data_IF_005812036257
#
_entry.id   IF_005812036257
#
_cell.length_a   1.000
_cell.length_b   1.000
_cell.length_c   1.000
_cell.angle_alpha   90.00
_cell.angle_beta   90.00
_cell.angle_gamma   90.00
#
_symmetry.space_group_name_H-M   'P 1'
#
loop_
_entity.id
_entity.type
_entity.pdbx_description
1 polymer ?
#
# COMPACT_ATOMS: atom_id res chain seq x y z
N UNK A 1 -16.17 -3.26 6.22
CA UNK A 1 -15.45 -2.63 6.48
C UNK A 1 -14.95 -3.15 7.68
N UNK A 2 -13.69 -2.48 8.36
CA UNK A 2 -12.69 -3.31 9.39
C UNK A 2 -12.31 -2.04 10.34
N UNK A 3 -11.97 -2.84 11.40
CA UNK A 3 -11.79 -1.78 12.56
C UNK A 3 -10.74 -1.98 13.33
N UNK A 4 -9.77 -1.29 13.25
CA UNK A 4 -8.54 -1.52 14.19
C UNK A 4 -8.33 -1.06 15.13
N UNK A 5 -7.52 -1.36 16.17
CA UNK A 5 -7.21 0.09 17.36
C UNK A 5 -6.10 -0.80 17.71
N UNK A 6 -5.10 0.73 18.10
CA UNK A 6 -3.54 0.21 19.22
C UNK A 6 -3.76 1.34 19.94
N UNK A 7 -2.25 1.19 20.62
CA UNK A 7 -1.49 2.26 21.25
C UNK A 7 -0.60 2.76 20.72
N UNK A 8 -0.54 3.87 20.71
CA UNK A 8 0.80 4.70 20.29
C UNK A 8 1.45 4.52 21.30
N UNK A 9 3.10 4.61 21.25
CA UNK A 9 4.50 4.98 22.05
C UNK A 9 4.40 5.77 23.00
N UNK A 10 2.95 7.11 22.93
CA UNK A 10 3.18 8.36 23.83
C UNK A 10 1.82 7.79 24.79
N UNK A 11 1.42 6.75 24.66
CA UNK A 11 0.23 6.27 25.23
C UNK A 11 -1.19 6.20 24.90
N UNK A 12 -1.43 7.53 23.87
CA UNK A 12 -2.56 7.90 22.98
C UNK A 12 -3.17 6.29 22.06
N UNK A 13 -4.54 6.00 22.87
CA UNK A 13 -5.52 5.38 21.95
C UNK A 13 -5.77 5.53 20.88
N UNK A 14 -5.66 4.63 19.69
CA UNK A 14 -5.96 5.39 18.55
C UNK A 14 -7.11 3.70 17.90
N UNK A 15 -8.11 4.54 17.77
CA UNK A 15 -8.79 3.63 16.36
C UNK A 15 -9.56 4.24 15.04
N UNK A 16 -8.78 3.68 14.17
CA UNK A 16 -9.57 3.22 12.77
C UNK A 16 -10.74 2.44 12.07
N UNK A 17 -11.30 2.71 11.11
CA UNK A 17 -12.44 2.11 10.43
C UNK A 17 -11.83 2.29 9.19
N UNK A 18 -11.77 1.38 8.77
CA UNK A 18 -11.24 1.50 6.83
C UNK A 18 -11.99 0.47 6.10
N UNK A 19 -12.52 1.15 4.96
CA UNK A 19 -12.97 0.74 4.41
C UNK A 19 -12.58 0.41 2.99
N UNK A 20 -12.57 -0.40 2.14
CA UNK A 20 -12.26 -0.54 0.67
C UNK A 20 -13.39 0.02 -0.24
N UNK A 21 -12.76 1.27 -1.09
CA UNK A 21 -13.99 1.78 -1.72
C UNK A 21 -13.32 1.40 -3.29
N UNK A 22 -13.99 0.51 -4.36
CA UNK A 22 -13.98 0.26 -6.02
C UNK A 22 -14.22 1.55 -5.99
N UNK A 23 -13.16 1.55 -7.43
CA UNK A 23 -13.91 2.74 -8.26
C UNK A 23 -13.80 2.55 -9.73
N UNK A 24 -14.36 3.02 -10.80
CA UNK A 24 -14.08 3.07 -12.20
C UNK A 24 -12.65 4.29 -12.23
N UNK A 25 -11.92 4.15 -13.08
CA UNK A 25 -10.93 5.41 -13.77
C UNK A 25 -11.60 5.18 -15.08
N UNK A 26 -12.21 6.20 -15.91
CA UNK A 26 -12.19 6.42 -17.16
C UNK A 26 -10.83 7.31 -17.98
N UNK A 27 -9.87 6.17 -18.66
CA UNK A 27 -8.81 7.31 -19.41
C UNK A 27 -9.21 7.34 -20.43
N UNK A 28 -8.85 8.51 -21.25
CA UNK A 28 -8.83 8.52 -22.69
C UNK A 28 -7.17 8.64 -22.97
N UNK A 29 -6.72 7.44 -23.75
CA UNK A 29 -5.50 7.42 -24.39
C UNK A 29 -5.62 7.23 -25.50
N UNK A 30 -5.36 7.87 -26.40
CA UNK A 30 -5.06 8.09 -28.33
C UNK A 30 -6.62 7.74 -28.86
N UNK A 31 -7.41 7.79 -27.71
CA UNK A 31 -8.81 8.36 -28.34
C UNK A 31 -9.62 7.12 -28.37
N UNK A 32 -9.08 6.12 -27.60
CA UNK A 32 -9.89 5.12 -27.03
C UNK A 32 -10.10 5.10 -25.83
N UNK A 33 -11.29 5.70 -25.48
CA UNK A 33 -11.73 5.35 -24.05
C UNK A 33 -11.64 4.04 -23.33
N UNK A 34 -10.30 3.58 -22.08
CA UNK A 34 -10.39 2.37 -21.34
C UNK A 34 -11.00 2.78 -20.15
N UNK A 35 -11.82 1.95 -19.59
CA UNK A 35 -12.25 1.70 -18.18
C UNK A 35 -11.22 0.76 -17.43
N UNK A 36 -10.24 1.52 -16.23
CA UNK A 36 -9.66 0.53 -15.40
C UNK A 36 -10.37 0.72 -13.90
N UNK A 37 -10.80 -0.76 -13.56
CA UNK A 37 -11.14 -0.54 -12.02
C UNK A 37 -10.26 -1.02 -11.29
N UNK A 38 -9.93 -0.11 -10.40
CA UNK A 38 -8.92 0.14 -9.04
C UNK A 38 -9.92 -0.23 -7.84
N UNK A 39 -9.54 -0.33 -6.54
CA UNK A 39 -9.42 -0.32 -5.49
C UNK A 39 -8.64 0.67 -4.43
N UNK A 40 -9.33 1.41 -3.36
CA UNK A 40 -8.25 2.49 -2.36
C UNK A 40 -8.68 1.69 -1.00
N UNK A 41 -8.00 1.32 -0.07
CA UNK A 41 -8.27 1.71 1.34
C UNK A 41 -8.44 3.26 1.95
N UNK A 42 -9.72 3.61 2.20
CA UNK A 42 -9.89 4.80 2.92
C UNK A 42 -10.01 4.50 4.41
N UNK A 43 -9.47 5.54 5.32
CA UNK A 43 -10.39 5.57 6.52
C UNK A 43 -11.46 6.58 6.51
N UNK A 44 -12.66 5.35 7.12
CA UNK A 44 -13.65 6.35 6.69
C UNK A 44 -14.14 6.96 8.40
N UNK A 45 -13.49 6.77 9.67
CA UNK A 45 -13.71 7.15 10.77
C UNK A 45 -11.98 7.16 11.93
N UNK A 46 -11.48 7.95 12.16
CA UNK A 46 -10.46 7.44 13.31
C UNK A 46 -10.94 8.20 14.54
N UNK A 47 -10.53 8.17 15.34
CA UNK A 47 -10.42 8.22 16.84
C UNK A 47 -9.24 8.08 17.79
N UNK A 48 -8.91 9.47 18.54
CA UNK A 48 -7.68 9.55 19.51
C UNK A 48 -8.08 9.76 20.86
N UNK A 49 -8.36 9.15 21.89
CA UNK A 49 -8.34 8.70 23.48
C UNK A 49 -9.72 8.95 23.18
N UNK A 50 -10.43 8.52 22.24
CA UNK A 50 -11.99 8.45 22.21
C UNK A 50 -12.76 10.19 22.02
N UNK A 51 -11.68 10.79 21.31
CA UNK A 51 -11.90 12.02 20.52
C UNK A 51 -12.34 11.97 19.16
N UNK A 52 -12.99 12.03 18.36
CA UNK A 52 -13.19 11.80 17.03
C UNK A 52 -11.97 13.00 16.20
N UNK A 53 -11.38 12.68 15.27
CA UNK A 53 -10.35 13.60 14.56
C UNK A 53 -11.59 14.35 13.68
N UNK A 54 -10.83 15.03 12.67
CA UNK A 54 -11.89 15.97 11.70
C UNK A 54 -11.65 15.49 10.11
N UNK A 55 -10.55 14.64 10.44
CA UNK A 55 -9.97 14.37 9.16
C UNK A 55 -8.57 12.99 9.32
N UNK A 56 -8.33 12.22 8.26
CA UNK A 56 -7.48 10.89 8.65
C UNK A 56 -7.09 10.71 6.87
N UNK A 57 -6.14 10.12 6.89
CA UNK A 57 -5.77 9.76 5.60
C UNK A 57 -4.40 8.75 5.81
N UNK A 58 -4.00 7.63 5.24
CA UNK A 58 -3.32 7.21 5.39
C UNK A 58 -2.16 8.48 4.65
N UNK A 59 -1.04 7.81 5.02
CA UNK A 59 0.67 8.47 4.60
C UNK A 59 1.85 7.72 4.92
N UNK A 60 2.37 8.43 4.43
CA UNK A 60 4.00 7.97 4.28
C UNK A 60 5.12 8.57 5.07
N UNK A 61 5.46 8.42 5.93
CA UNK A 61 6.49 8.86 6.79
C UNK A 61 8.10 8.12 7.62
N UNK A 62 9.05 8.32 6.87
CA UNK A 62 10.16 8.03 6.81
C UNK A 62 10.05 6.74 6.39
N UNK A 63 9.55 5.97 5.52
CA UNK A 63 9.80 4.89 5.09
C UNK A 63 8.38 3.89 5.83
N UNK A 64 7.95 4.42 7.26
CA UNK A 64 6.87 3.75 7.82
C UNK A 64 5.22 4.12 7.14
N UNK A 65 4.86 3.27 6.91
CA UNK A 65 2.72 3.75 7.15
C UNK A 65 2.43 4.57 8.39
N UNK A 66 2.16 5.36 7.95
CA UNK A 66 1.29 6.56 9.16
C UNK A 66 -0.01 7.15 8.67
N UNK A 67 -0.89 7.48 9.94
CA UNK A 67 -2.08 7.79 9.64
C UNK A 67 -2.37 9.44 10.05
N UNK A 68 -1.72 10.26 9.05
CA UNK A 68 -2.43 11.63 9.02
C UNK A 68 -3.40 12.04 9.36
N UNK A 69 -3.54 12.88 10.76
CA UNK A 69 -4.60 13.40 11.28
C UNK A 69 -4.79 14.68 11.17
N UNK A 70 -6.28 15.07 11.72
CA UNK A 70 -6.00 17.08 12.35
C UNK A 70 -7.03 16.88 13.58
N UNK A 71 -6.70 17.29 14.72
CA UNK A 71 -7.60 16.89 15.86
C UNK A 71 -7.43 19.09 16.48
N UNK A 72 -8.60 19.70 16.38
CA UNK A 72 -8.59 20.62 17.25
C UNK A 72 -7.73 21.92 15.81
N UNK A 73 -7.92 21.37 14.66
CA UNK A 73 -7.15 22.69 13.76
C UNK A 73 -5.27 22.75 13.91
N UNK A 74 -4.53 21.18 14.35
CA UNK A 74 -3.90 20.58 14.18
C UNK A 74 -3.62 19.61 13.66
N UNK A 75 -2.40 19.22 13.07
CA UNK A 75 -1.93 17.86 12.07
C UNK A 75 -1.38 17.33 13.29
N UNK A 76 -1.49 15.99 12.98
CA UNK A 76 -0.67 14.86 13.64
C UNK A 76 -0.64 13.46 13.14
N UNK A 77 0.46 13.02 13.36
CA UNK A 77 0.95 11.51 12.71
C UNK A 77 0.89 10.37 14.27
N UNK A 78 0.07 9.86 13.16
CA UNK A 78 0.08 8.39 14.36
C UNK A 78 0.65 7.11 13.41
N UNK A 79 1.75 6.58 13.51
CA UNK A 79 3.03 5.34 12.92
C UNK A 79 1.49 4.34 13.21
N UNK A 80 1.76 3.84 12.51
CA UNK A 80 1.01 2.52 12.38
C UNK A 80 1.33 1.17 12.64
N UNK A 81 1.48 0.64 13.35
CA UNK A 81 2.00 -0.83 14.34
C UNK A 81 1.96 -1.89 12.64
N UNK A 82 3.27 -2.74 12.57
CA UNK A 82 3.32 -3.37 11.21
C UNK A 82 2.86 -4.31 11.56
N UNK A 83 1.37 -5.03 12.32
CA UNK A 83 0.88 -6.52 12.73
C UNK A 83 -0.58 -5.44 12.10
N UNK A 84 -0.87 -4.12 12.37
CA UNK A 84 -2.00 -3.58 11.68
C UNK A 84 -2.25 -2.98 10.07
N UNK A 85 -0.87 -2.98 9.63
CA UNK A 85 -0.46 -2.40 8.27
C UNK A 85 -0.45 -3.71 7.57
N UNK A 86 -0.23 -4.97 7.97
CA UNK A 86 0.00 -6.35 7.08
C UNK A 86 -2.00 -6.73 7.22
N UNK A 87 -2.53 -6.47 8.49
CA UNK A 87 -4.05 -7.18 7.99
C UNK A 87 -5.04 -6.02 7.21
N UNK A 88 -4.10 -4.59 6.99
CA UNK A 88 -4.99 -3.68 6.15
C UNK A 88 -4.67 -4.41 4.74
N UNK A 89 -3.44 -4.90 4.49
CA UNK A 89 -2.78 -4.68 3.27
C UNK A 89 -1.91 -6.17 2.91
N UNK A 90 -2.33 -7.46 3.26
CA UNK A 90 -1.78 -8.84 3.25
C UNK A 90 -2.07 -9.11 2.19
N UNK A 91 -3.18 -9.17 1.45
CA UNK A 91 -3.80 -9.52 0.09
C UNK A 91 -2.45 -9.15 -1.00
N UNK A 92 -2.47 -7.09 -0.95
CA UNK A 92 -2.41 -6.73 -1.95
C UNK A 92 -0.54 -6.63 -2.05
N UNK A 93 -0.18 -7.06 -0.59
CA UNK A 93 1.51 -7.22 -0.38
C UNK A 93 1.55 -8.89 -1.06
N UNK A 94 1.13 -9.93 -0.73
CA UNK A 94 1.03 -11.22 -0.96
C UNK A 94 1.21 -11.20 -2.93
N UNK A 95 -0.24 -10.69 -2.86
CA UNK A 95 -0.42 -10.32 -4.59
C UNK A 95 1.24 -9.78 -5.54
N UNK A 96 1.84 -8.57 -4.75
CA UNK A 96 2.88 -7.96 -5.10
C UNK A 96 3.49 -8.72 -4.72
N UNK A 97 4.26 -9.23 -3.71
CA UNK A 97 5.75 -10.14 -3.76
C UNK A 97 5.61 -11.45 -4.60
N UNK A 98 4.32 -12.19 -4.70
CA UNK A 98 4.04 -12.81 -5.70
C UNK A 98 4.41 -12.67 -7.24
N UNK A 99 4.17 -11.15 -7.81
CA UNK A 99 4.28 -10.52 -8.90
C UNK A 99 6.02 -10.33 -9.08
N UNK A 100 6.24 -9.74 -7.87
CA UNK A 100 7.71 -9.56 -7.89
C UNK A 100 8.78 -10.87 -8.31
N UNK A 101 8.32 -12.03 -7.00
CA UNK A 101 8.81 -13.19 -7.39
C UNK A 101 9.34 -13.88 -8.82
N UNK A 102 7.78 -13.72 -9.50
CA UNK A 102 7.72 -13.76 -11.07
C UNK A 102 8.45 -13.26 -11.73
N UNK A 103 8.33 -11.68 -11.41
CA UNK A 103 9.17 -10.81 -12.38
C UNK A 103 10.97 -11.46 -12.21
N UNK A 104 11.40 -11.23 -11.08
CA UNK A 104 12.73 -12.39 -10.62
C UNK A 104 13.17 -13.46 -10.80
N UNK A 105 12.90 -14.29 -11.15
CA UNK A 105 12.60 -15.51 -11.90
C UNK A 105 12.79 -15.69 -13.31
N UNK A 106 11.84 -14.81 -14.12
CA UNK A 106 12.34 -14.39 -15.57
C UNK A 106 13.22 -13.62 -15.36
N UNK A 107 13.85 -12.75 -15.05
CA UNK A 107 15.49 -11.86 -15.14
C UNK A 107 16.13 -12.85 -15.03
N UNK A 108 16.09 -13.84 -14.00
CA UNK A 108 17.10 -14.91 -13.83
C UNK A 108 17.54 -16.01 -14.74
N UNK A 109 16.38 -16.37 -15.55
CA UNK A 109 16.16 -17.51 -16.61
C UNK A 109 16.57 -16.49 -17.57
N UNK A 110 16.05 -15.26 -18.08
CA UNK A 110 16.45 -14.11 -19.45
C UNK A 110 18.21 -14.62 -19.28
N UNK A 111 18.99 -13.88 -17.79
CA UNK A 111 20.56 -13.93 -17.74
C UNK A 111 20.84 -14.74 -17.93
N UNK A 112 20.37 -16.09 -17.29
CA UNK A 112 20.84 -17.59 -17.73
C UNK A 112 20.99 -17.66 -19.67
N UNK A 113 20.13 -17.59 -20.23
CA UNK A 113 19.74 -17.63 -21.74
C UNK A 113 20.69 -16.72 -22.22
N UNK A 114 20.80 -15.39 -21.91
CA UNK A 114 21.84 -14.49 -22.52
C UNK A 114 23.56 -15.04 -22.29
N UNK A 115 23.56 -15.60 -21.21
CA UNK A 115 25.28 -16.04 -21.04
C UNK A 115 25.13 -17.69 -21.76
N UNK A 116 24.35 -18.03 -21.87
CA UNK A 116 23.93 -19.38 -22.78
C UNK A 116 24.58 -19.59 -24.06
N UNK A 117 23.99 -18.03 -24.98
CA UNK A 117 24.31 -17.25 -25.80
C UNK A 117 25.81 -16.55 -26.50
N UNK A 118 25.53 -15.69 -25.42
CA UNK A 118 26.98 -15.40 -25.33
C UNK A 118 28.20 -15.97 -25.05
N UNK A 119 27.93 -17.41 -24.62
CA UNK A 119 29.62 -18.38 -24.45
C UNK A 119 29.29 -19.53 -26.08
N UNK A 120 28.94 -18.61 -27.50
CA UNK A 120 28.51 -19.70 -28.59
C UNK A 120 29.96 -18.88 -29.42
N UNK A 121 30.33 -17.33 -29.34
CA UNK A 121 31.02 -16.89 -30.01
C UNK A 121 32.21 -16.89 -29.69
N UNK A 122 33.61 -17.84 -28.97
CA UNK A 122 34.99 -18.03 -29.02
C UNK A 122 35.67 -19.38 -29.45
N UNK A 123 35.21 -20.09 -30.81
CA UNK A 123 35.95 -20.78 -31.41
C UNK A 123 35.24 -20.75 -32.82
N UNK A 124 36.24 -19.98 -33.24
CA UNK A 124 36.83 -20.12 -34.72
C UNK A 124 38.01 -19.28 -34.87
#
# INVERSE_FOLDING_TARGET
MARFEWTTERGNLVAIEVERVEYTVHRDLDGEGYEEKRAEKRITRMTLNGAEVESSRFDHHQGNTCVKFRLGGREGLALLPTDISESIWAEERAAQAAASARAEKLDAERRKFERFLGAGETHR
#
